data_IF_667494301749
#
_entry.id   IF_667494301749
#
_cell.length_a   1.000
_cell.length_b   1.000
_cell.length_c   1.000
_cell.angle_alpha   90.00
_cell.angle_beta   90.00
_cell.angle_gamma   90.00
#
_symmetry.space_group_name_H-M   'P 1'
#
loop_
_entity.id
_entity.type
_entity.pdbx_description
1 polymer ?
#
# COMPACT_ATOMS: atom_id res chain seq x y z
N UNK A 1 -20.22 36.28 -16.33
CA UNK A 1 -21.64 36.00 -15.44
C UNK A 1 -21.63 34.59 -15.39
N UNK A 2 -21.09 34.06 -14.03
CA UNK A 2 -20.88 32.98 -13.52
C UNK A 2 -20.16 33.17 -11.97
N UNK A 3 -20.23 33.71 -11.04
CA UNK A 3 -19.92 33.85 -9.95
C UNK A 3 -21.12 34.23 -8.79
N UNK A 4 -22.19 33.62 -9.26
CA UNK A 4 -23.07 33.21 -7.96
C UNK A 4 -24.15 32.34 -7.85
N UNK A 5 -23.56 30.98 -8.01
CA UNK A 5 -24.44 29.91 -7.78
C UNK A 5 -23.27 29.27 -6.43
N UNK A 6 -21.83 29.19 -6.26
CA UNK A 6 -21.76 28.47 -4.74
C UNK A 6 -22.33 29.24 -3.65
N UNK A 7 -23.68 29.42 -3.19
CA UNK A 7 -23.88 29.63 -2.09
C UNK A 7 -23.12 28.55 -0.64
N UNK A 8 -22.16 29.06 -0.32
CA UNK A 8 -20.97 28.30 0.83
C UNK A 8 -22.51 28.42 1.85
N UNK A 9 -23.27 26.91 2.17
CA UNK A 9 -23.80 27.01 3.71
C UNK A 9 -22.56 27.01 4.58
N UNK A 10 -22.83 28.06 5.39
CA UNK A 10 -22.12 28.47 6.61
C UNK A 10 -22.46 27.40 7.40
N UNK A 11 -21.87 26.15 7.13
CA UNK A 11 -21.85 25.30 8.38
C UNK A 11 -21.80 25.67 10.03
N UNK A 12 -22.37 25.93 10.51
CA UNK A 12 -22.00 26.25 12.07
C UNK A 12 -21.25 25.53 12.58
N UNK A 13 -20.55 26.17 12.89
CA UNK A 13 -18.91 25.40 14.09
C UNK A 13 -19.92 23.97 14.46
N UNK A 14 -19.46 23.25 14.02
CA UNK A 14 -20.07 22.12 15.27
C UNK A 14 -19.34 22.50 16.01
N UNK A 15 -19.98 22.32 17.42
CA UNK A 15 -19.40 22.75 18.97
C UNK A 15 -17.92 22.19 19.12
N UNK A 16 -17.14 23.25 19.07
CA UNK A 16 -15.55 22.80 20.16
C UNK A 16 -15.42 20.86 20.23
N UNK A 17 -15.44 20.37 18.74
CA UNK A 17 -14.74 19.34 19.42
C UNK A 17 -13.47 19.06 20.26
N UNK A 18 -14.04 19.10 21.58
CA UNK A 18 -13.04 18.85 22.23
C UNK A 18 -11.69 18.22 21.69
N UNK A 19 -10.52 18.88 21.81
CA UNK A 19 -9.73 17.75 21.69
C UNK A 19 -8.89 16.70 22.29
N UNK A 20 -10.19 15.34 22.69
CA UNK A 20 -9.94 14.41 23.66
C UNK A 20 -9.18 13.68 22.36
N UNK A 21 -7.44 13.53 22.70
CA UNK A 21 -6.63 12.71 21.96
C UNK A 21 -7.37 11.51 22.16
N UNK A 22 -7.20 10.16 21.23
CA UNK A 22 -7.50 9.00 20.84
C UNK A 22 -7.23 8.61 22.14
N UNK A 23 -8.09 8.03 22.93
CA UNK A 23 -7.77 7.16 24.02
C UNK A 23 -7.71 5.49 23.65
N UNK A 24 -6.72 5.17 23.22
CA UNK A 24 -6.07 3.63 23.11
C UNK A 24 -7.05 3.14 23.28
N UNK A 25 -7.03 3.34 25.05
CA UNK A 25 -8.11 1.98 25.75
C UNK A 25 -9.27 2.10 25.33
N UNK A 26 -10.04 2.72 24.75
CA UNK A 26 -11.35 2.46 24.23
C UNK A 26 -12.13 1.85 23.11
N UNK A 27 -10.58 1.74 22.68
CA UNK A 27 -10.87 0.80 20.86
C UNK A 27 -11.31 -0.69 21.47
N UNK A 28 -12.51 -1.10 21.02
CA UNK A 28 -12.45 -2.15 21.03
C UNK A 28 -11.82 -3.13 20.31
N UNK A 29 -11.47 -2.99 18.79
CA UNK A 29 -10.62 -3.60 17.88
C UNK A 29 -9.06 -3.32 18.05
N UNK A 30 -8.49 -2.70 18.85
CA UNK A 30 -7.63 -2.00 19.02
C UNK A 30 -6.08 -2.64 18.29
N UNK A 31 -6.02 -4.04 18.67
CA UNK A 31 -4.67 -5.21 17.32
C UNK A 31 -5.15 -4.71 16.01
N UNK A 32 -6.79 -4.87 15.67
CA UNK A 32 -6.88 -4.96 14.09
C UNK A 32 -6.31 -3.69 13.78
N UNK A 33 -6.76 -2.24 14.59
CA UNK A 33 -6.18 -0.88 14.12
C UNK A 33 -4.97 -0.41 13.40
N UNK A 34 -4.14 -1.55 14.93
CA UNK A 34 -2.21 -1.06 14.62
C UNK A 34 -2.14 -2.30 13.63
N UNK A 35 -2.95 -3.32 13.51
CA UNK A 35 -2.18 -3.54 11.94
C UNK A 35 -2.87 -3.34 11.06
N UNK A 36 -3.37 -2.92 10.68
CA UNK A 36 -4.02 -2.01 9.70
C UNK A 36 -3.46 -0.69 9.47
N UNK A 37 -2.84 0.06 10.32
CA UNK A 37 -1.65 1.27 10.31
C UNK A 37 -0.61 0.76 9.76
N UNK A 38 -0.04 -0.49 10.38
CA UNK A 38 1.57 -1.23 9.84
C UNK A 38 1.38 -1.92 8.58
N UNK A 39 0.20 -1.79 7.44
CA UNK A 39 0.02 -2.99 6.79
C UNK A 39 -0.11 -1.18 5.66
N UNK A 40 -0.36 -0.80 6.04
CA UNK A 40 -0.56 1.13 5.36
C UNK A 40 1.38 1.33 5.23
N UNK A 41 1.56 1.25 6.50
CA UNK A 41 3.31 1.88 6.36
C UNK A 41 4.44 0.72 5.54
N UNK A 42 3.64 -0.53 5.67
CA UNK A 42 4.61 -1.55 4.92
C UNK A 42 4.33 -1.51 3.74
N UNK A 43 3.05 -1.13 3.04
CA UNK A 43 2.58 -1.11 1.80
C UNK A 43 3.83 -0.35 1.41
N UNK A 44 3.15 1.17 1.66
CA UNK A 44 4.34 2.14 1.63
C UNK A 44 5.73 1.85 1.08
N UNK A 45 5.97 1.85 2.25
CA UNK A 45 7.28 1.07 2.27
C UNK A 45 8.02 0.37 1.56
N UNK A 46 6.82 -0.63 1.07
CA UNK A 46 7.47 -2.06 -0.13
C UNK A 46 7.70 -0.99 -1.65
N UNK A 47 6.17 -0.54 -1.72
CA UNK A 47 6.51 0.91 -2.89
C UNK A 47 7.68 1.21 -3.47
N UNK A 48 8.02 2.22 -2.06
CA UNK A 48 8.79 3.29 -2.43
C UNK A 48 10.02 3.15 -2.06
N UNK A 49 10.77 1.38 -1.69
CA UNK A 49 12.05 1.05 -1.32
C UNK A 49 12.63 0.12 -2.79
N UNK A 50 11.50 0.48 -3.74
CA UNK A 50 11.56 -0.13 -5.54
C UNK A 50 11.77 1.02 -6.40
N UNK A 51 10.47 2.08 -6.25
CA UNK A 51 10.41 2.98 -7.15
C UNK A 51 11.65 3.51 -7.56
N UNK A 52 12.52 4.20 -7.25
CA UNK A 52 14.07 4.84 -7.07
C UNK A 52 14.69 4.46 -7.64
N UNK A 53 14.89 2.92 -7.43
CA UNK A 53 15.65 2.19 -8.30
C UNK A 53 15.50 1.43 -8.94
N UNK A 54 14.27 0.94 -9.74
CA UNK A 54 13.97 0.95 -11.07
C UNK A 54 14.45 1.02 -12.12
N UNK A 55 14.64 2.42 -12.42
CA UNK A 55 15.59 2.70 -13.44
C UNK A 55 17.04 2.46 -12.75
N UNK A 56 17.52 1.91 -12.25
CA UNK A 56 19.09 1.84 -12.29
C UNK A 56 19.17 0.20 -12.68
N UNK A 57 17.82 -0.45 -12.06
CA UNK A 57 17.58 -1.96 -12.39
C UNK A 57 17.49 -2.06 -13.93
N UNK A 58 16.48 -1.11 -14.39
CA UNK A 58 16.10 -1.40 -15.90
C UNK A 58 17.67 -1.41 -16.71
N UNK A 59 17.88 -0.58 -16.12
CA UNK A 59 20.16 -0.37 -17.11
C UNK A 59 20.37 -1.44 -16.86
N UNK A 60 20.12 -2.66 -16.18
CA UNK A 60 21.20 -3.61 -15.82
C UNK A 60 19.97 -4.90 -17.09
N UNK A 61 19.09 -4.74 -17.03
CA UNK A 61 18.28 -4.96 -18.16
C UNK A 61 18.54 -4.85 -19.47
N UNK A 62 18.69 -3.44 -19.49
CA UNK A 62 18.40 -3.14 -21.44
C UNK A 62 19.75 -2.57 -21.86
N UNK A 63 20.52 -3.12 -22.86
CA UNK A 63 21.52 -2.73 -23.36
C UNK A 63 21.71 -1.02 -24.28
N UNK A 64 20.64 -0.69 -25.06
CA UNK A 64 20.33 0.33 -25.46
C UNK A 64 20.14 1.47 -24.46
N UNK A 65 21.29 2.39 -24.41
CA UNK A 65 20.55 3.91 -23.15
C UNK A 65 19.43 4.45 -24.01
N UNK A 66 19.14 4.48 -24.64
CA UNK A 66 18.19 5.27 -25.53
C UNK A 66 16.33 4.77 -25.58
N UNK A 67 16.71 3.31 -24.71
CA UNK A 67 15.11 2.70 -24.22
C UNK A 67 15.35 2.38 -22.90
N UNK A 68 15.91 2.50 -21.95
CA UNK A 68 16.41 2.74 -20.77
C UNK A 68 14.63 3.24 -20.59
N UNK A 69 15.00 4.69 -20.37
CA UNK A 69 13.78 5.90 -19.71
C UNK A 69 12.32 5.22 -20.52
N UNK A 70 12.45 4.78 -21.87
CA UNK A 70 10.94 4.05 -22.10
C UNK A 70 10.47 3.07 -21.49
N UNK A 71 11.43 1.98 -21.19
CA UNK A 71 11.33 0.52 -20.73
C UNK A 71 10.81 0.94 -19.05
N UNK A 72 11.41 2.11 -18.25
CA UNK A 72 11.57 2.63 -16.96
C UNK A 72 9.89 2.72 -16.62
N UNK A 73 9.61 3.92 -17.82
CA UNK A 73 8.13 4.60 -17.51
C UNK A 73 7.57 3.21 -17.85
N UNK A 74 7.48 2.72 -18.86
CA UNK A 74 6.28 1.29 -19.24
C UNK A 74 6.12 0.46 -17.97
N UNK A 75 7.34 0.13 -16.78
CA UNK A 75 7.58 -0.98 -15.69
C UNK A 75 6.39 0.33 -14.32
N UNK A 76 6.52 1.43 -14.66
CA UNK A 76 6.17 2.39 -13.83
C UNK A 76 4.14 2.34 -13.84
N UNK A 77 4.20 2.64 -15.45
CA UNK A 77 2.82 2.58 -16.30
C UNK A 77 2.13 1.32 -16.08
N UNK A 78 2.43 0.55 -16.27
CA UNK A 78 2.00 -1.05 -16.24
C UNK A 78 1.23 -1.23 -14.55
N UNK A 79 2.46 -0.91 -13.69
CA UNK A 79 1.68 -1.08 -12.37
C UNK A 79 0.97 -0.01 -12.05
N UNK A 80 0.58 1.31 -12.93
CA UNK A 80 -0.17 1.85 -12.77
C UNK A 80 -1.75 1.33 -12.81
N UNK A 81 -1.18 1.02 -14.40
CA UNK A 81 -2.94 0.49 -15.13
C UNK A 81 -3.62 -0.37 -14.44
N UNK A 82 -2.75 -1.91 -14.00
CA UNK A 82 -2.83 -2.81 -13.17
C UNK A 82 -3.66 -2.52 -11.69
N UNK A 83 -3.07 -1.24 -11.02
CA UNK A 83 -4.39 -0.36 -10.13
C UNK A 83 -5.29 -0.23 -10.10
N UNK A 84 -5.76 0.98 -11.33
CA UNK A 84 -6.75 1.07 -11.63
C UNK A 84 -7.57 0.46 -12.47
N UNK A 85 -7.45 -0.91 -12.71
CA UNK A 85 -8.22 -1.91 -13.44
C UNK A 85 -8.70 -2.56 -11.65
N UNK A 86 -7.72 -3.10 -11.13
CA UNK A 86 -8.06 -4.19 -10.17
C UNK A 86 -8.73 -3.51 -8.65
N UNK A 87 -8.53 -1.65 -8.37
CA UNK A 87 -9.12 -1.25 -7.56
C UNK A 87 -10.61 -1.73 -7.00
N UNK A 88 -11.66 -0.74 -8.14
CA UNK A 88 -13.04 -1.04 -8.54
C UNK A 88 -13.21 -2.88 -8.18
N UNK A 89 -12.40 -3.23 -8.72
CA UNK A 89 -13.09 -5.08 -8.75
C UNK A 89 -12.71 -5.54 -7.11
N UNK A 90 -11.15 -5.34 -6.69
CA UNK A 90 -10.99 -5.88 -5.48
C UNK A 90 -11.97 -5.09 -4.30
N UNK A 91 -12.59 -3.88 -4.37
CA UNK A 91 -13.61 -3.47 -3.40
C UNK A 91 -14.53 -4.17 -3.08
N UNK A 92 -15.09 -4.66 -4.22
CA UNK A 92 -16.83 -5.18 -4.86
C UNK A 92 -16.45 -7.04 -3.83
N UNK A 93 -15.10 -7.14 -4.22
CA UNK A 93 -14.47 -8.69 -3.76
C UNK A 93 -13.96 -8.20 -2.38
N UNK A 94 -13.60 -7.56 -1.75
CA UNK A 94 -13.49 -7.21 -0.38
C UNK A 94 -14.21 -7.05 0.47
N UNK A 95 -15.92 -6.38 -0.19
CA UNK A 95 -17.10 -6.50 0.45
C UNK A 95 -17.79 -8.07 0.31
N UNK A 96 -17.59 -8.92 -0.31
CA UNK A 96 -18.22 -10.22 -0.32
C UNK A 96 -17.64 -11.09 0.33
N UNK A 97 -16.13 -11.33 0.40
CA UNK A 97 -15.26 -12.39 0.81
C UNK A 97 -14.70 -11.70 2.57
N UNK A 98 -15.01 -9.90 2.76
CA UNK A 98 -13.92 -9.33 3.86
C UNK A 98 -12.74 -8.99 3.64
N UNK A 99 -12.80 -7.55 4.00
CA UNK A 99 -11.48 -7.05 3.66
C UNK A 99 -10.05 -7.35 4.41
N UNK A 100 -10.22 -7.88 5.40
CA UNK A 100 -9.68 -8.60 6.26
C UNK A 100 -8.35 -9.58 5.25
N UNK A 101 -9.68 -10.45 4.67
CA UNK A 101 -8.94 -11.96 3.71
C UNK A 101 -8.24 -11.22 2.36
N UNK A 102 -9.02 -10.30 1.95
CA UNK A 102 -8.41 -9.67 0.44
C UNK A 102 -6.83 -8.72 0.94
N UNK A 103 -6.82 -7.97 2.03
CA UNK A 103 -5.43 -7.53 2.65
C UNK A 103 -4.69 -8.58 2.94
N UNK A 104 -4.91 -9.49 3.63
CA UNK A 104 -3.80 -11.15 3.02
C UNK A 104 -3.64 -11.38 2.05
N UNK A 105 -4.42 -11.79 1.26
CA UNK A 105 -4.37 -12.69 -0.46
C UNK A 105 -3.42 -11.40 -0.98
N UNK A 106 -4.02 -10.28 -1.28
CA UNK A 106 -3.18 -8.95 -1.72
C UNK A 106 -1.39 -8.96 -1.29
N UNK A 107 -1.17 -9.20 -0.27
CA UNK A 107 -0.04 -8.74 0.28
C UNK A 107 1.09 -10.13 0.38
N UNK A 108 0.06 -10.86 0.17
CA UNK A 108 0.35 -12.51 -0.37
C UNK A 108 1.43 -12.62 -1.79
N UNK A 109 0.13 -12.38 -2.14
CA UNK A 109 0.38 -12.15 -3.93
C UNK A 109 1.17 -11.14 -4.36
N UNK A 110 1.48 -10.30 -3.85
CA UNK A 110 2.25 -9.05 -3.91
C UNK A 110 3.78 -9.46 -3.86
N UNK A 111 4.00 -10.05 -1.84
CA UNK A 111 5.14 -10.21 -1.52
C UNK A 111 5.69 -12.13 -2.62
N UNK A 112 4.81 -12.71 -3.43
CA UNK A 112 5.42 -13.59 -4.06
C UNK A 112 5.91 -13.18 -5.47
N UNK A 113 4.89 -12.25 -6.20
CA UNK A 113 5.25 -11.39 -7.14
C UNK A 113 7.00 -11.05 -7.45
N UNK A 114 7.16 -10.32 -5.85
CA UNK A 114 8.75 -9.70 -6.03
C UNK A 114 9.89 -10.61 -6.02
N UNK A 115 9.37 -12.11 -6.06
CA UNK A 115 10.69 -13.02 -5.80
C UNK A 115 10.92 -13.00 -7.19
N UNK A 116 10.41 -13.19 -8.62
CA UNK A 116 10.65 -13.70 -9.64
C UNK A 116 10.86 -12.10 -10.13
N UNK A 117 10.62 -11.14 -9.66
CA UNK A 117 11.09 -9.39 -10.00
C UNK A 117 12.84 -9.44 -9.73
N UNK A 118 13.23 -9.99 -8.81
CA UNK A 118 14.63 -9.66 -8.54
C UNK A 118 15.22 -10.82 -9.70
N UNK A 119 14.96 -11.41 -10.13
CA UNK A 119 15.47 -12.71 -11.33
C UNK A 119 15.31 -12.60 -12.77
N UNK A 120 14.33 -11.34 -13.22
CA UNK A 120 14.17 -11.16 -14.55
C UNK A 120 15.27 -11.29 -15.74
N UNK A 121 15.14 -11.23 -16.44
CA UNK A 121 16.28 -10.95 -17.29
C UNK A 121 15.92 -9.98 -18.74
N UNK A 122 15.01 -9.65 -18.82
CA UNK A 122 14.21 -8.66 -19.59
C UNK A 122 13.15 -7.53 -19.45
N UNK A 123 13.40 -6.26 -19.95
CA UNK A 123 12.63 -5.54 -19.39
C UNK A 123 11.33 -5.93 -18.99
N UNK A 124 11.08 -6.46 -20.35
CA UNK A 124 9.60 -6.48 -20.54
C UNK A 124 8.65 -7.54 -19.62
N UNK A 125 9.81 -8.53 -19.13
CA UNK A 125 9.28 -9.65 -18.18
C UNK A 125 8.99 -8.35 -17.15
N UNK A 126 9.69 -7.68 -16.56
CA UNK A 126 9.52 -6.83 -15.51
C UNK A 126 8.31 -5.91 -15.77
N UNK A 127 8.20 -5.34 -16.82
CA UNK A 127 6.86 -4.56 -16.89
C UNK A 127 5.20 -5.71 -16.61
N UNK A 128 5.30 -6.49 -17.16
CA UNK A 128 4.67 -7.70 -17.12
C UNK A 128 4.27 -8.12 -15.49
N UNK A 129 5.34 -8.43 -14.83
CA UNK A 129 5.28 -8.69 -13.22
C UNK A 129 4.73 -7.42 -12.38
N UNK A 130 4.88 -5.94 -12.95
CA UNK A 130 4.72 -4.93 -12.64
C UNK A 130 3.05 -4.99 -12.82
N UNK A 131 2.49 -4.74 -13.43
CA UNK A 131 0.88 -5.14 -14.01
C UNK A 131 0.68 -6.47 -13.16
N UNK A 132 0.85 -7.21 -12.95
CA UNK A 132 0.23 -8.26 -11.85
C UNK A 132 0.60 -7.67 -10.58
N UNK A 133 1.83 -6.96 -9.69
CA UNK A 133 1.68 -6.72 -8.58
C UNK A 133 0.80 -5.23 -9.10
N UNK A 134 0.77 -4.51 -9.48
CA UNK A 134 -0.27 -3.22 -9.71
C UNK A 134 -2.03 -4.04 -9.56
N UNK A 135 -1.92 -5.16 -10.31
CA UNK A 135 -3.62 -5.63 -9.76
C UNK A 135 -4.04 -6.28 -8.24
N UNK A 136 -2.20 -6.58 -8.18
CA UNK A 136 -2.74 -7.02 -6.64
C UNK A 136 -2.75 -6.11 -5.15
N UNK A 137 -2.46 -5.13 -5.78
CA UNK A 137 -2.27 -4.12 -4.45
C UNK A 137 -3.12 -2.78 -4.61
N UNK A 138 -4.09 -2.57 -6.15
CA UNK A 138 -4.58 -1.46 -6.69
C UNK A 138 -5.79 -0.96 -5.39
N UNK A 139 -6.16 -2.09 -4.55
CA UNK A 139 -8.01 -1.99 -3.60
C UNK A 139 -7.51 -2.12 -2.68
N UNK A 140 -5.51 -1.99 -1.98
CA UNK A 140 -5.53 -2.29 -0.88
C UNK A 140 -5.61 -1.30 0.37
N UNK A 141 -5.18 0.33 -0.26
CA UNK A 141 -5.31 1.12 0.82
C UNK A 141 -6.86 1.56 0.86
N UNK A 142 -8.24 1.69 0.15
CA UNK A 142 -9.48 1.79 0.69
C UNK A 142 -9.88 0.35 0.94
N UNK A 143 -9.32 -0.82 1.23
CA UNK A 143 -9.88 -1.91 2.02
C UNK A 143 -9.49 -1.66 3.26
N UNK A 144 -7.86 -1.06 3.84
CA UNK A 144 -7.45 -0.63 4.84
C UNK A 144 -8.42 0.58 5.53
N UNK A 145 -8.60 1.28 4.71
CA UNK A 145 -9.57 2.41 5.40
C UNK A 145 -11.15 2.01 6.05
N UNK A 146 -11.77 1.16 5.01
CA UNK A 146 -12.68 0.72 5.06
C UNK A 146 -12.95 -0.53 6.34
N UNK A 147 -11.61 -1.11 6.25
CA UNK A 147 -11.65 -1.78 7.97
C UNK A 147 -11.85 -1.40 9.09
N UNK A 148 -11.18 0.15 8.67
CA UNK A 148 -10.79 0.74 10.41
C UNK A 148 -12.27 1.92 10.33
N UNK A 149 -13.13 2.13 9.17
CA UNK A 149 -14.26 2.93 9.53
C UNK A 149 -15.22 1.66 10.55
N UNK A 150 -15.23 0.57 9.71
CA UNK A 150 -16.24 -0.31 10.43
C UNK A 150 -15.68 -0.65 11.71
N UNK A 151 -14.62 -0.37 12.51
CA UNK A 151 -13.58 -0.70 14.03
C UNK A 151 -13.65 -0.06 14.73
N UNK A 152 -14.05 1.41 14.49
CA UNK A 152 -13.78 2.84 14.96
C UNK A 152 -14.67 3.35 15.12
N UNK A 153 -15.09 3.49 16.07
CA UNK A 153 -16.53 4.71 16.91
C UNK A 153 -16.35 5.75 16.13
N UNK A 154 -17.38 6.17 15.27
CA UNK A 154 -17.58 7.15 14.61
C UNK A 154 -17.00 8.67 14.81
N UNK A 155 -17.19 9.06 15.86
CA UNK A 155 -16.03 10.11 16.37
C UNK A 155 -14.48 10.41 16.62
N UNK A 156 -14.32 8.76 16.10
CA UNK A 156 -12.50 8.75 16.20
C UNK A 156 -12.30 8.33 14.86
N UNK A 157 -13.01 7.91 14.06
CA UNK A 157 -12.77 7.43 12.77
C UNK A 157 -11.75 8.27 12.00
N UNK A 158 -12.17 9.64 11.74
CA UNK A 158 -11.34 11.15 11.05
C UNK A 158 -9.64 11.02 11.71
N UNK A 159 -9.80 10.78 13.45
CA UNK A 159 -8.36 10.68 14.12
C UNK A 159 -7.59 9.59 14.00
N UNK A 160 -8.21 8.29 13.79
CA UNK A 160 -7.92 7.20 13.12
C UNK A 160 -7.08 6.97 11.77
N UNK A 161 -7.97 7.21 10.54
CA UNK A 161 -8.09 7.29 9.35
C UNK A 161 -6.23 8.52 9.19
N UNK A 162 -6.38 9.84 9.79
CA UNK A 162 -5.19 10.46 10.06
C UNK A 162 -3.81 9.88 10.61
N UNK A 163 -4.13 8.68 11.48
CA UNK A 163 -3.07 8.12 11.79
C UNK A 163 -2.16 7.21 10.55
N UNK A 164 -3.51 6.64 10.09
CA UNK A 164 -2.89 5.35 8.68
C UNK A 164 -2.53 6.77 7.74
N UNK A 165 -2.80 7.98 7.41
CA UNK A 165 -1.91 8.51 6.89
C UNK A 165 -0.89 8.99 6.96
N UNK A 166 -0.45 9.40 8.09
CA UNK A 166 0.80 9.24 8.59
C UNK A 166 1.64 8.48 8.55
N UNK A 167 1.12 6.63 9.15
CA UNK A 167 2.07 5.20 9.00
C UNK A 167 2.02 5.44 7.81
N UNK A 168 1.40 5.55 6.35
CA UNK A 168 2.06 5.65 4.95
C UNK A 168 3.01 6.75 4.74
N UNK A 169 3.09 7.75 5.20
CA UNK A 169 3.96 8.90 5.00
C UNK A 169 5.40 8.52 5.60
N UNK A 170 5.71 7.79 6.68
CA UNK A 170 6.22 7.21 7.67
C UNK A 170 7.25 6.13 6.13
N UNK A 171 6.05 5.74 5.93
CA UNK A 171 6.13 4.20 5.10
C UNK A 171 7.25 4.69 3.59
N UNK A 172 6.61 5.47 3.40
CA UNK A 172 6.99 6.69 2.01
C UNK A 172 8.67 6.96 1.96
N UNK A 173 8.57 7.47 3.19
CA UNK A 173 10.57 8.06 3.96
C UNK A 173 10.97 7.20 3.94
N UNK A 174 10.31 6.19 4.64
CA UNK A 174 11.71 4.71 5.45
C UNK A 174 12.08 4.16 4.09
N UNK A 175 10.97 3.87 2.72
CA UNK A 175 11.36 3.15 1.86
C UNK A 175 12.38 2.85 0.82
N UNK A 176 12.39 4.46 0.21
CA UNK A 176 13.62 4.95 -0.79
C UNK A 176 15.36 4.74 0.25
N UNK A 177 15.05 5.20 1.54
CA UNK A 177 16.42 4.87 2.36
C UNK A 177 16.48 3.44 2.17
N UNK A 178 15.69 2.58 2.78
CA UNK A 178 16.56 1.23 2.87
C UNK A 178 16.63 0.43 1.19
N UNK A 179 15.51 1.17 0.22
CA UNK A 179 16.01 0.51 -0.91
C UNK A 179 17.29 1.02 -1.84
N UNK A 180 17.57 2.31 -1.22
CA UNK A 180 19.25 2.91 -1.62
C UNK A 180 20.14 1.79 -0.44
N UNK A 181 19.99 1.83 0.33
CA UNK A 181 21.02 1.46 1.32
C UNK A 181 21.21 -0.15 1.10
N UNK A 182 20.04 -0.90 0.84
CA UNK A 182 20.09 -2.46 0.62
C UNK A 182 20.97 -2.45 -1.08
N UNK A 183 20.37 -1.57 -1.82
CA UNK A 183 20.56 -1.29 -3.54
C UNK A 183 21.93 -1.21 -3.53
N UNK A 184 22.33 -0.33 -2.95
CA UNK A 184 24.15 0.06 -3.27
C UNK A 184 25.13 -0.72 -2.30
N UNK A 185 24.32 -1.51 -1.34
CA UNK A 185 25.87 -2.34 -0.59
C UNK A 185 25.04 -3.74 -0.50
N UNK A 186 24.31 -4.28 -1.33
CA UNK A 186 24.37 -5.82 -1.25
C UNK A 186 23.91 -5.93 -2.97
N UNK A 187 22.90 -5.06 -3.20
CA UNK A 187 22.30 -4.87 -4.66
C UNK A 187 21.25 -5.21 -5.19
N UNK A 188 20.67 -4.76 -6.02
CA UNK A 188 19.29 -4.79 -6.25
C UNK A 188 18.40 -5.66 -6.41
N UNK A 189 18.66 -7.09 -6.86
CA UNK A 189 17.99 -8.13 -6.12
C UNK A 189 17.59 -7.99 -4.61
N UNK A 190 18.43 -7.87 -3.98
CA UNK A 190 18.33 -7.86 -2.70
C UNK A 190 17.34 -6.78 -2.14
N UNK A 191 17.10 -6.22 -2.68
CA UNK A 191 15.98 -5.43 -2.73
C UNK A 191 14.71 -5.53 -2.63
N UNK A 192 14.20 -6.44 -4.01
CA UNK A 192 13.20 -7.04 -4.21
C UNK A 192 13.10 -8.04 -3.16
N UNK A 193 13.71 -8.62 -2.70
CA UNK A 193 13.99 -10.01 -2.10
C UNK A 193 13.67 -9.82 -0.73
N UNK A 194 14.20 -8.49 0.00
CA UNK A 194 13.96 -8.11 1.65
C UNK A 194 12.41 -7.05 1.43
N UNK A 195 12.07 -6.64 0.60
CA UNK A 195 10.63 -6.58 0.72
C UNK A 195 9.61 -7.07 0.38
N UNK A 196 10.31 -8.34 -0.46
CA UNK A 196 9.19 -9.51 -0.60
C UNK A 196 8.99 -10.06 0.82
N UNK A 197 10.03 -10.50 1.85
CA UNK A 197 10.27 -10.99 3.15
C UNK A 197 9.09 -10.07 4.04
N UNK A 198 9.64 -8.54 3.59
CA UNK A 198 8.89 -7.89 4.79
C UNK A 198 7.35 -8.23 4.49
N UNK A 199 6.41 -7.94 2.96
CA UNK A 199 5.31 -8.24 2.65
C UNK A 199 4.76 -9.55 3.47
N UNK A 200 5.36 -10.53 2.91
CA UNK A 200 5.35 -12.12 3.14
C UNK A 200 5.07 -11.76 5.09
N UNK A 201 5.97 -11.43 5.67
CA UNK A 201 6.01 -11.21 7.11
C UNK A 201 4.11 -10.31 7.78
N UNK A 202 3.95 -9.27 6.82
CA UNK A 202 3.03 -8.44 6.84
C UNK A 202 1.98 -9.48 6.64
N UNK A 203 1.92 -10.08 5.93
CA UNK A 203 0.67 -11.23 5.25
C UNK A 203 0.64 -11.77 6.25
N UNK A 204 1.27 -12.68 6.62
CA UNK A 204 1.30 -13.60 7.94
C UNK A 204 0.71 -13.12 9.32
N UNK A 205 1.41 -11.94 9.50
CA UNK A 205 0.26 -11.36 11.06
C UNK A 205 -1.20 -10.71 10.54
N UNK A 206 -1.02 -10.17 8.87
CA UNK A 206 -2.61 -9.65 8.95
C UNK A 206 -3.77 -11.14 8.99
N UNK A 207 -3.06 -12.66 8.65
CA UNK A 207 -3.61 -13.59 8.96
C UNK A 207 -3.42 -14.47 10.04
N UNK A 208 -3.32 -14.04 11.13
CA UNK A 208 -3.61 -14.66 12.35
C UNK A 208 -3.97 -13.81 13.18
N UNK A 209 -4.20 -12.33 13.08
CA UNK A 209 -5.34 -11.42 12.92
C UNK A 209 -6.56 -11.70 12.85
N UNK A 210 -6.85 -11.86 11.72
CA UNK A 210 -8.07 -12.33 11.00
C UNK A 210 -8.15 -14.00 11.52
N UNK A 211 -7.38 -14.90 12.24
CA UNK A 211 -7.90 -15.60 12.25
C UNK A 211 -8.41 -15.65 14.20
N UNK A 212 -7.72 -14.69 14.89
CA UNK A 212 -8.05 -14.44 16.04
C UNK A 212 -9.92 -13.88 16.07
N UNK A 213 -9.93 -12.70 14.79
CA UNK A 213 -11.24 -12.03 15.11
C UNK A 213 -12.11 -12.65 14.72
N UNK A 214 -11.68 -14.12 13.96
CA UNK A 214 -13.35 -15.10 13.85
C UNK A 214 -13.26 -16.09 14.46
N UNK A 215 -12.33 -16.28 16.05
CA UNK A 215 -13.08 -16.91 17.02
C UNK A 215 -13.12 -16.26 18.08
N UNK A 216 -13.67 -15.42 18.14
CA UNK A 216 -14.45 -14.25 18.90
C UNK A 216 -15.89 -14.15 18.70
#
# INVERSE_FOLDING_TARGET
MTLTLIREEVHKPADTVAKTGVSWSLLPARTVIICMLCTGLLLMLANMSIEPIITVYVRTLVSDASQITKVAGYVMAAAALGSIISASWLGKLADRIGHLRIITLALTAAGLLLIPQAFVTSGWQLVALRFLMGLALGGLLPCIAAVIRHRVPEGMVGSILGYSVAAQFAGQFIGPLMGGFVGGHIGMRAVFLATSCILLAGAAWNFKIHRQSATR
#
